data_IF_098996479530
#
_entry.id   IF_098996479530
#
_cell.length_a   1.000
_cell.length_b   1.000
_cell.length_c   1.000
_cell.angle_alpha   90.00
_cell.angle_beta   90.00
_cell.angle_gamma   90.00
#
_symmetry.space_group_name_H-M   'P 1'
#
loop_
_entity.id
_entity.type
_entity.pdbx_description
1 polymer ?
#
# COMPACT_ATOMS: atom_id res chain seq x y z
N UNK A 1 -24.90 -3.52 1.58
CA UNK A 1 -24.17 -2.48 0.58
C UNK A 1 -23.20 -3.17 0.28
N UNK A 2 -22.33 -3.52 -0.99
CA UNK A 2 -21.22 -3.58 -1.21
C UNK A 2 -20.31 -2.28 -1.04
N UNK A 3 -18.88 -2.82 -0.44
CA UNK A 3 -18.08 -1.93 0.21
C UNK A 3 -18.11 -0.90 2.01
N UNK A 4 -19.65 -1.45 2.13
CA UNK A 4 -20.02 -1.27 3.62
C UNK A 4 -19.14 -2.14 4.66
N UNK A 5 -18.55 -1.95 5.94
CA UNK A 5 -18.01 -3.31 6.85
C UNK A 5 -18.84 -3.00 7.48
N UNK A 6 -19.34 -1.51 8.28
CA UNK A 6 -20.12 -1.74 9.29
C UNK A 6 -21.54 -0.60 9.15
N UNK A 7 -22.71 -0.73 9.65
CA UNK A 7 -23.81 -0.03 9.79
C UNK A 7 -24.27 -0.11 11.29
N UNK A 8 -24.33 1.23 11.66
CA UNK A 8 -25.20 1.75 13.21
C UNK A 8 -26.56 2.31 12.52
N UNK A 9 -27.79 1.51 12.86
CA UNK A 9 -28.74 2.96 12.78
C UNK A 9 -29.35 2.81 14.05
N UNK A 10 -29.48 3.85 14.76
CA UNK A 10 -30.04 4.21 15.77
C UNK A 10 -31.63 5.14 15.63
N UNK A 11 -32.37 5.64 16.59
CA UNK A 11 -33.73 6.29 16.48
C UNK A 11 -33.15 7.35 17.31
N UNK A 12 -33.63 8.74 16.77
CA UNK A 12 -34.01 9.68 17.46
C UNK A 12 -35.10 10.19 17.14
N UNK A 13 -36.13 10.24 18.77
CA UNK A 13 -37.29 10.99 18.72
C UNK A 13 -37.46 12.06 18.16
N UNK A 14 -38.51 12.48 17.11
CA UNK A 14 -39.64 11.73 17.43
C UNK A 14 -39.79 10.67 16.07
N UNK A 15 -38.98 11.38 15.17
CA UNK A 15 -39.32 10.24 13.93
C UNK A 15 -37.60 10.29 13.29
N UNK A 16 -36.90 10.63 13.66
CA UNK A 16 -35.30 10.55 12.87
C UNK A 16 -34.90 9.53 12.85
N UNK A 17 -34.46 8.81 12.00
CA UNK A 17 -33.55 8.15 12.02
C UNK A 17 -31.99 8.20 11.70
N UNK A 18 -30.68 7.97 12.24
CA UNK A 18 -29.50 8.01 12.54
C UNK A 18 -28.61 7.09 12.10
N UNK A 19 -27.97 6.86 11.23
CA UNK A 19 -27.31 5.90 10.62
C UNK A 19 -25.39 6.40 10.52
N UNK A 20 -25.05 5.18 10.85
CA UNK A 20 -23.41 5.88 10.99
C UNK A 20 -22.94 4.60 9.95
N UNK A 21 -22.49 4.35 9.10
CA UNK A 21 -21.61 3.89 8.33
C UNK A 21 -20.03 3.68 8.57
N UNK A 22 -19.67 2.31 8.68
CA UNK A 22 -18.22 2.51 7.80
C UNK A 22 -18.01 1.64 6.81
N UNK A 23 -17.07 2.47 5.78
CA UNK A 23 -16.62 1.67 4.52
C UNK A 23 -15.01 1.22 4.83
N UNK A 24 -15.01 0.32 3.15
CA UNK A 24 -13.65 -0.45 3.44
C UNK A 24 -13.29 0.98 2.79
N UNK A 25 -11.71 0.81 3.47
CA UNK A 25 -10.58 2.39 2.90
C UNK A 25 -9.98 1.13 1.76
N UNK A 26 -9.98 2.02 0.64
CA UNK A 26 -9.26 1.81 -0.45
C UNK A 26 -8.06 1.74 -0.10
N UNK A 27 -6.76 0.91 -0.78
CA UNK A 27 -5.18 0.57 -0.24
C UNK A 27 -4.50 1.13 -1.54
N UNK A 28 -5.07 0.61 -2.66
CA UNK A 28 -4.72 0.48 -3.99
C UNK A 28 -5.35 0.41 -5.49
N UNK A 29 -5.14 0.96 -6.40
CA UNK A 29 -5.98 0.58 -7.35
C UNK A 29 -5.20 -0.75 -8.45
N UNK A 30 -6.37 -1.74 -8.58
CA UNK A 30 -5.66 -3.41 -9.81
C UNK A 30 -6.32 -2.82 -11.02
N UNK A 31 -5.62 -3.56 -11.62
CA UNK A 31 -6.08 -4.34 -13.07
C UNK A 31 -7.45 -4.88 -12.99
N UNK A 32 -8.55 -4.96 -13.38
CA UNK A 32 -9.25 -5.56 -13.34
C UNK A 32 -10.50 -5.76 -14.62
N UNK A 33 -10.27 -6.17 -15.89
CA UNK A 33 -10.94 -6.30 -16.87
C UNK A 33 -11.26 -5.39 -17.74
N UNK A 34 -10.05 -4.82 -17.98
CA UNK A 34 -8.82 -3.81 -19.30
C UNK A 34 -9.36 -2.52 -18.28
N UNK A 35 -9.96 -2.04 -16.95
CA UNK A 35 -9.87 -0.66 -15.98
C UNK A 35 -9.15 -0.79 -15.12
N UNK A 36 -9.33 -0.16 -13.80
CA UNK A 36 -9.01 0.57 -13.02
C UNK A 36 -9.81 -0.03 -12.22
N UNK A 37 -9.82 -0.70 -10.65
CA UNK A 37 -10.60 -1.15 -9.87
C UNK A 37 -10.15 -0.94 -8.75
N UNK A 38 -11.06 -0.21 -7.64
CA UNK A 38 -10.31 -0.07 -5.74
C UNK A 38 -9.97 -1.27 -5.41
N UNK A 39 -9.15 -1.36 -4.75
CA UNK A 39 -8.73 -2.83 -3.37
C UNK A 39 -8.80 -2.11 -2.14
N UNK A 40 -9.50 -2.79 -1.53
CA UNK A 40 -9.26 -2.75 -0.21
C UNK A 40 -7.62 -3.33 0.62
N UNK A 41 -7.76 -3.52 1.81
CA UNK A 41 -6.39 -4.13 2.93
C UNK A 41 -6.57 -5.60 2.66
N UNK A 42 -7.43 -6.05 2.35
CA UNK A 42 -8.16 -8.00 2.07
C UNK A 42 -7.50 -8.10 0.96
N UNK A 43 -7.51 -7.20 -0.51
CA UNK A 43 -7.60 -7.30 -1.64
C UNK A 43 -8.34 -7.50 -2.26
N UNK A 44 -9.76 -7.70 -1.78
CA UNK A 44 -10.85 -7.28 -2.36
C UNK A 44 -11.46 -6.41 -3.09
N UNK A 45 -12.08 -6.77 -4.30
CA UNK A 45 -12.53 -5.26 -5.00
C UNK A 45 -13.74 -4.32 -4.32
N UNK A 46 -13.33 -3.40 -4.56
CA UNK A 46 -14.94 -2.25 -4.20
C UNK A 46 -15.51 -2.28 -5.38
N UNK A 47 -17.12 -1.80 -4.73
CA UNK A 47 -17.70 -1.44 -6.22
C UNK A 47 -18.07 0.24 -6.29
N UNK A 48 -16.70 0.64 -5.85
CA UNK A 48 -16.81 2.35 -6.03
C UNK A 48 -15.47 2.47 -7.45
N UNK A 49 -16.13 3.70 -7.91
CA UNK A 49 -15.30 4.21 -9.40
C UNK A 49 -14.44 4.97 -8.84
N UNK A 50 -12.96 4.82 -9.32
CA UNK A 50 -11.95 5.04 -9.64
C UNK A 50 -11.71 6.58 -10.27
N UNK A 51 -12.78 6.95 -11.50
CA UNK A 51 -12.85 8.03 -12.00
C UNK A 51 -13.24 8.78 -11.34
N UNK A 52 -14.26 8.83 -10.05
CA UNK A 52 -15.22 9.72 -9.68
C UNK A 52 -14.19 10.36 -8.63
N UNK A 53 -13.66 9.37 -7.59
CA UNK A 53 -12.94 9.85 -6.72
C UNK A 53 -11.34 10.03 -6.67
N UNK A 54 -10.98 10.09 -7.99
CA UNK A 54 -9.02 10.17 -8.61
C UNK A 54 -8.24 9.99 -7.50
N UNK A 55 -8.58 8.76 -6.45
CA UNK A 55 -8.03 8.96 -5.54
C UNK A 55 -5.94 8.64 -5.58
N UNK A 56 -5.04 9.04 -4.74
CA UNK A 56 -3.62 9.19 -5.24
C UNK A 56 -3.38 7.51 -4.30
N UNK A 57 -3.51 6.72 -5.24
CA UNK A 57 -3.52 5.17 -4.45
C UNK A 57 -2.19 4.27 -5.56
N UNK A 58 -1.65 3.64 -5.01
CA UNK A 58 -0.77 3.20 -5.88
C UNK A 58 -1.14 1.93 -6.62
N UNK A 59 -0.64 1.74 -7.87
CA UNK A 59 -1.01 0.33 -8.71
C UNK A 59 -0.70 -0.95 -8.22
N UNK A 60 -1.35 -1.66 -7.81
CA UNK A 60 -1.06 -3.44 -7.24
C UNK A 60 -1.30 -4.38 -8.76
N UNK A 61 0.22 -4.85 -8.96
CA UNK A 61 0.48 -4.88 -10.30
C UNK A 61 0.62 -6.81 -9.77
N UNK A 62 -0.70 -7.81 -10.24
CA UNK A 62 -0.72 -8.68 -9.17
C UNK A 62 -0.51 -9.26 -7.56
N UNK A 63 -0.46 -10.64 -6.82
CA UNK A 63 -0.29 -10.88 -5.97
C UNK A 63 -1.31 -10.64 -4.58
N UNK A 64 -2.43 -9.48 -5.64
CA UNK A 64 -3.75 -9.45 -4.66
C UNK A 64 -3.33 -9.62 -3.38
N UNK A 65 -4.30 -10.20 -2.13
CA UNK A 65 -4.31 -9.99 -0.88
C UNK A 65 -2.92 -9.50 -0.08
N UNK A 66 -1.97 -10.22 -0.37
CA UNK A 66 -0.69 -10.01 -0.07
C UNK A 66 -0.35 -8.64 -0.21
N UNK A 67 -0.24 -8.25 -1.40
CA UNK A 67 0.47 -6.98 -2.10
C UNK A 67 -1.06 -5.85 -1.38
N UNK A 68 -2.20 -6.28 -1.28
CA UNK A 68 -2.84 -4.91 -0.42
C UNK A 68 -2.33 -5.27 0.55
N UNK A 69 -2.15 -6.22 1.10
CA UNK A 69 -2.17 -6.15 2.75
C UNK A 69 -0.42 -5.49 3.51
N UNK A 70 0.44 -5.72 2.16
CA UNK A 70 1.53 -4.70 2.11
C UNK A 70 1.44 -3.55 2.11
N UNK A 71 0.65 -2.96 1.66
CA UNK A 71 0.29 -1.68 1.31
C UNK A 71 -0.19 -0.90 2.54
N UNK A 72 -1.21 -2.09 3.23
CA UNK A 72 -1.83 -1.33 3.98
C UNK A 72 -1.14 -0.68 5.34
N UNK A 73 -0.01 -1.51 5.18
CA UNK A 73 0.62 -1.94 6.39
C UNK A 73 1.83 -0.45 6.46
N UNK A 74 2.21 -0.12 4.86
CA UNK A 74 3.03 0.67 4.81
C UNK A 74 2.33 1.40 5.00
N UNK A 75 0.73 2.29 4.78
CA UNK A 75 0.09 3.15 4.88
C UNK A 75 -0.08 3.44 6.07
N UNK A 76 -0.20 2.37 7.49
CA UNK A 76 0.20 2.66 8.63
C UNK A 76 1.15 2.84 9.67
N UNK A 77 1.86 2.54 9.12
CA UNK A 77 3.63 2.26 9.67
C UNK A 77 4.17 3.57 8.81
N UNK A 78 4.65 3.92 7.81
CA UNK A 78 4.83 5.12 6.88
C UNK A 78 3.70 5.84 6.01
N UNK A 79 3.07 6.66 6.26
CA UNK A 79 2.14 7.53 5.39
C UNK A 79 2.77 7.79 4.05
N UNK A 80 4.33 8.47 5.07
CA UNK A 80 5.25 9.37 3.64
C UNK A 80 5.76 8.35 2.63
N UNK A 81 5.71 7.02 3.45
CA UNK A 81 6.81 6.28 2.30
C UNK A 81 5.30 5.95 1.20
N UNK A 82 4.14 5.91 1.90
CA UNK A 82 3.01 4.76 1.09
C UNK A 82 2.38 5.83 -0.06
N UNK A 83 2.69 7.25 0.29
CA UNK A 83 1.93 8.42 -0.31
C UNK A 83 2.91 8.58 -1.76
N UNK A 84 4.53 7.85 -2.28
CA UNK A 84 5.12 7.62 -2.63
C UNK A 84 5.78 6.14 -4.04
N UNK A 85 5.21 5.53 -3.10
CA UNK A 85 4.76 4.45 -3.82
C UNK A 85 3.88 4.16 -5.27
N UNK A 86 4.58 4.22 -6.23
CA UNK A 86 4.07 4.35 -7.60
C UNK A 86 3.21 2.76 -8.18
N UNK A 87 4.13 1.48 -7.57
CA UNK A 87 3.15 0.28 -7.56
C UNK A 87 3.83 -0.64 -6.79
N UNK A 88 2.49 -1.80 -6.56
CA UNK A 88 3.38 -2.91 -5.91
C UNK A 88 3.12 -4.42 -6.45
N UNK A 89 4.25 -5.13 -6.61
CA UNK A 89 3.57 -6.62 -6.96
C UNK A 89 4.41 -7.72 -5.95
N UNK A 90 4.26 -8.88 -6.16
CA UNK A 90 4.70 -9.87 -5.68
C UNK A 90 5.40 -10.66 -6.63
N UNK A 91 6.99 -10.81 -5.44
CA UNK A 91 7.88 -11.84 -6.26
C UNK A 91 8.05 -13.02 -4.97
N UNK A 92 8.10 -14.27 -5.52
CA UNK A 92 7.92 -15.86 -4.77
C UNK A 92 6.90 -14.90 -3.52
N UNK A 93 7.50 -14.92 -2.18
CA UNK A 93 6.83 -15.02 -1.28
C UNK A 93 6.51 -13.32 -0.69
N UNK A 94 8.00 -12.26 -1.74
CA UNK A 94 7.82 -11.53 -1.29
C UNK A 94 6.77 -10.68 -1.84
N UNK A 95 7.14 -9.10 -1.66
CA UNK A 95 6.57 -8.10 -1.62
C UNK A 95 7.35 -6.45 -2.32
N UNK A 96 7.32 -6.16 -3.29
CA UNK A 96 7.98 -5.33 -4.09
C UNK A 96 7.23 -4.19 -4.25
N UNK A 97 8.26 -2.67 -3.46
CA UNK A 97 7.22 -1.96 -4.21
C UNK A 97 8.06 -0.96 -4.80
N UNK A 98 7.41 0.06 -5.54
CA UNK A 98 8.47 0.80 -6.82
C UNK A 98 8.26 1.90 -6.43
N UNK A 99 9.02 2.81 -6.19
CA UNK A 99 9.35 4.22 -5.70
C UNK A 99 10.42 4.98 -6.39
N UNK A 100 9.76 5.99 -7.06
CA UNK A 100 10.33 6.88 -8.27
C UNK A 100 11.11 6.17 -8.78
N UNK A 101 10.59 5.27 -9.52
CA UNK A 101 11.36 3.87 -10.44
C UNK A 101 12.40 3.43 -9.76
N UNK A 102 12.94 3.22 -8.62
CA UNK A 102 13.33 2.18 -7.91
C UNK A 102 12.70 1.18 -6.83
N UNK A 103 13.48 0.07 -6.55
CA UNK A 103 12.36 -0.77 -5.74
C UNK A 103 13.03 -1.03 -4.86
N UNK A 104 12.04 -1.40 -3.70
CA UNK A 104 12.28 -1.37 -2.13
C UNK A 104 11.64 -2.99 -2.09
N UNK A 105 12.49 -3.86 -1.32
CA UNK A 105 11.74 -5.56 -1.07
C UNK A 105 11.68 -5.51 0.25
N UNK A 106 10.37 -6.27 0.47
CA UNK A 106 10.39 -6.57 1.98
C UNK A 106 9.75 -7.85 1.66
N UNK A 107 9.36 -8.54 3.15
CA UNK A 107 9.06 -9.54 3.24
C UNK A 107 7.47 -9.66 3.23
N UNK A 108 6.59 -10.49 2.95
CA UNK A 108 4.84 -10.80 2.88
C UNK A 108 4.57 -10.02 4.25
N UNK A 109 5.26 -10.05 5.30
CA UNK A 109 4.66 -10.03 6.61
C UNK A 109 5.80 -8.72 7.50
N UNK A 110 5.84 -7.85 6.08
CA UNK A 110 6.90 -6.38 6.60
C UNK A 110 6.35 -5.74 7.86
N UNK A 111 6.88 -5.93 8.62
CA UNK A 111 6.85 -4.62 10.41
C UNK A 111 7.12 -3.44 9.96
N UNK A 112 6.50 -2.63 10.94
CA UNK A 112 7.42 -1.38 10.96
C UNK A 112 8.93 -1.82 11.12
N UNK A 113 9.37 -1.82 12.03
CA UNK A 113 10.84 -2.07 12.03
C UNK A 113 11.37 -2.57 10.58
N UNK A 114 11.32 -3.25 9.36
CA UNK A 114 11.56 -3.38 8.23
C UNK A 114 11.64 -2.16 7.16
N UNK A 115 10.28 -1.37 6.99
CA UNK A 115 10.08 -0.33 6.44
C UNK A 115 10.77 0.91 7.55
N UNK A 116 11.10 0.80 9.04
CA UNK A 116 12.08 2.34 9.09
C UNK A 116 13.44 1.99 8.63
N UNK A 117 13.87 0.72 8.84
CA UNK A 117 15.21 0.24 8.60
C UNK A 117 15.62 0.73 7.07
N UNK A 118 14.55 0.36 5.97
CA UNK A 118 15.10 0.63 4.63
C UNK A 118 14.83 2.19 4.06
N UNK A 119 13.97 2.93 4.81
CA UNK A 119 13.82 4.20 5.20
C UNK A 119 14.72 5.23 5.11
N UNK A 120 15.26 4.44 6.34
CA UNK A 120 16.34 5.22 6.93
C UNK A 120 17.67 5.12 6.43
N UNK A 121 18.03 3.82 5.60
CA UNK A 121 18.96 3.69 4.43
C UNK A 121 18.83 4.11 3.28
N UNK A 122 17.73 4.42 2.87
CA UNK A 122 17.22 5.46 1.58
C UNK A 122 17.87 6.56 2.07
N UNK A 123 17.41 7.34 3.01
CA UNK A 123 18.03 8.50 3.65
C UNK A 123 18.91 9.07 3.60
N UNK A 124 20.23 8.08 3.96
CA UNK A 124 21.05 8.17 4.61
C UNK A 124 22.07 8.09 3.05
N UNK A 125 21.38 7.22 2.07
CA UNK A 125 22.29 6.85 0.75
C UNK A 125 21.97 8.60 0.03
N UNK A 126 20.54 8.99 0.12
CA UNK A 126 20.05 10.30 -0.25
C UNK A 126 21.37 11.55 0.42
N UNK A 127 21.70 11.49 1.57
CA UNK A 127 22.54 12.73 2.17
C UNK A 127 23.92 12.35 1.96
N UNK A 128 24.81 11.33 1.15
CA UNK A 128 25.51 11.23 0.60
C UNK A 128 25.98 11.17 -0.97
N UNK A 129 24.44 11.23 -1.49
CA UNK A 129 24.47 11.47 -2.91
C UNK A 129 25.00 10.41 -3.73
N UNK A 130 24.41 9.13 -3.21
CA UNK A 130 24.27 7.63 -3.73
C UNK A 130 23.45 7.40 -4.32
N UNK A 131 23.26 6.99 -5.69
CA UNK A 131 22.04 6.18 -6.23
C UNK A 131 22.41 5.04 -5.94
N UNK A 132 20.93 4.30 -6.06
CA UNK A 132 20.42 2.71 -5.94
C UNK A 132 19.33 2.70 -6.76
N UNK A 133 19.56 1.26 -7.22
CA UNK A 133 18.20 0.78 -8.08
C UNK A 133 17.47 -0.02 -7.19
N UNK A 134 18.02 -0.62 -6.22
CA UNK A 134 17.36 -1.55 -5.36
C UNK A 134 17.71 -1.46 -3.55
N UNK A 135 16.32 -1.56 -2.78
CA UNK A 135 16.95 -1.75 -1.30
C UNK A 135 16.38 -3.03 -0.50
N UNK A 136 16.77 -4.12 -0.25
CA UNK A 136 16.54 -5.00 -0.01
C UNK A 136 16.33 -5.02 1.66
N UNK A 137 15.27 -5.30 1.95
CA UNK A 137 15.15 -5.02 3.59
C UNK A 137 14.07 -6.45 4.31
N UNK A 138 14.87 -7.72 3.61
CA UNK A 138 13.97 -9.06 3.92
C UNK A 138 15.50 -9.76 5.08
N UNK A 139 16.13 -8.92 5.26
CA UNK A 139 17.11 -9.40 6.06
C UNK A 139 17.18 -8.83 7.48
N UNK A 140 17.08 -9.48 8.34
CA UNK A 140 17.06 -9.05 9.86
C UNK A 140 18.00 -8.00 10.33
N UNK A 141 18.03 -6.66 10.68
CA UNK A 141 18.82 -5.95 10.98
C UNK A 141 19.98 -5.74 9.86
N UNK A 142 19.90 -5.66 8.55
CA UNK A 142 20.08 -5.49 7.37
C UNK A 142 19.58 -5.10 6.65
N UNK A 143 20.17 -3.77 5.29
CA UNK A 143 19.53 -3.70 3.86
C UNK A 143 20.46 -3.54 3.18
N UNK A 144 20.40 -5.14 1.87
CA UNK A 144 21.04 -4.84 1.06
C UNK A 144 20.61 -3.50 0.09
N UNK A 145 22.09 -3.01 -0.40
CA UNK A 145 22.03 -1.78 -1.24
C UNK A 145 22.58 -2.82 -3.00
N UNK A 146 21.50 -2.40 -3.67
CA UNK A 146 21.97 -2.76 -5.07
C UNK A 146 22.15 -1.62 -6.19
N UNK A 147 23.29 -1.29 -5.76
CA UNK A 147 23.82 0.11 -6.98
C UNK A 147 23.54 0.21 -8.39
N UNK A 148 23.09 1.57 -8.92
CA UNK A 148 23.03 1.24 -10.29
C UNK A 148 24.26 1.24 -10.82
N UNK A 149 24.25 0.22 -12.16
CA UNK A 149 25.49 0.44 -13.11
C UNK A 149 25.50 1.95 -13.49
N UNK A 150 26.53 2.62 -13.28
CA UNK A 150 26.95 3.49 -14.23
C UNK A 150 27.40 3.36 -15.37
#
# INVERSE_FOLDING_TARGET
LPGVVEADVGRRVPGTLSLTLREAAPVALAPAGGRLALVDSAGAVLPFDPLESAPDLPVLIGGGASVAGALSRARDYDPSLFARIDAAWRVGPDVVFEVGGRRLWFGAELTAEDIRAVTAVEQALARQGRSFEELDGRFTGQVIVRRSRA
#
